data_IF_381912677013
#
_entry.id   IF_381912677013
#
_cell.length_a   1.000
_cell.length_b   1.000
_cell.length_c   1.000
_cell.angle_alpha   90.00
_cell.angle_beta   90.00
_cell.angle_gamma   90.00
#
_symmetry.space_group_name_H-M   'P 1'
#
loop_
_entity.id
_entity.type
_entity.pdbx_description
1 polymer ?
#
# COMPACT_ATOMS: atom_id res chain seq x y z
N UNK A 1 -29.31 -21.07 14.35
CA UNK A 1 -28.57 -22.30 14.82
C UNK A 1 -27.19 -21.69 15.16
N UNK A 2 -26.63 -21.38 16.41
CA UNK A 2 -25.12 -21.13 16.81
C UNK A 2 -23.77 -21.56 16.52
N UNK A 3 -23.40 -20.83 16.72
CA UNK A 3 -21.55 -21.37 15.28
C UNK A 3 -20.66 -22.18 16.17
N UNK A 4 -19.84 -22.91 15.13
CA UNK A 4 -18.38 -23.46 16.18
C UNK A 4 -17.26 -23.78 14.73
N UNK A 5 -16.37 -22.31 14.45
CA UNK A 5 -15.53 -22.18 15.35
C UNK A 5 -13.93 -23.74 15.50
N UNK A 6 -13.49 -23.93 14.11
CA UNK A 6 -12.50 -24.71 14.24
C UNK A 6 -11.21 -23.99 14.08
N UNK A 7 -11.00 -22.07 13.65
CA UNK A 7 -10.19 -22.27 13.80
C UNK A 7 -9.66 -20.58 13.62
N UNK A 8 -10.18 -20.20 15.23
CA UNK A 8 -10.02 -18.63 14.97
C UNK A 8 -11.09 -17.35 14.29
N UNK A 9 -11.92 -18.12 13.48
CA UNK A 9 -13.12 -17.18 12.32
C UNK A 9 -12.11 -16.22 11.99
N UNK A 10 -12.79 -15.72 11.07
CA UNK A 10 -12.47 -14.09 10.04
C UNK A 10 -10.80 -13.45 10.60
N UNK A 11 -11.01 -13.38 11.68
CA UNK A 11 -9.92 -12.47 12.58
C UNK A 11 -9.07 -13.37 12.60
N UNK A 12 -9.30 -14.54 13.09
CA UNK A 12 -7.73 -15.62 12.76
C UNK A 12 -7.34 -15.65 11.47
N UNK A 13 -7.72 -16.13 10.60
CA UNK A 13 -7.64 -16.05 9.25
C UNK A 13 -7.21 -15.22 8.47
N UNK A 14 -7.23 -13.64 8.81
CA UNK A 14 -6.83 -12.28 8.61
C UNK A 14 -5.55 -12.64 9.49
N UNK A 15 -5.58 -12.58 10.58
CA UNK A 15 -3.74 -13.08 11.44
C UNK A 15 -2.51 -13.38 10.60
N UNK A 16 -3.47 -14.77 10.89
CA UNK A 16 -2.47 -15.49 10.13
C UNK A 16 -1.68 -15.51 8.70
N UNK A 17 -2.79 -15.17 7.97
CA UNK A 17 -2.25 -14.33 6.81
C UNK A 17 -1.62 -13.21 6.79
N UNK A 18 -1.45 -11.94 6.96
CA UNK A 18 -0.74 -10.86 7.86
C UNK A 18 0.42 -11.43 8.35
N UNK A 19 0.84 -12.65 9.05
CA UNK A 19 1.67 -12.90 9.71
C UNK A 19 2.61 -13.21 8.57
N UNK A 20 2.11 -14.13 7.77
CA UNK A 20 2.81 -15.05 7.00
C UNK A 20 3.52 -14.03 5.81
N UNK A 21 2.38 -13.13 5.14
CA UNK A 21 2.45 -12.00 4.16
C UNK A 21 3.69 -11.48 4.29
N UNK A 22 3.47 -10.72 5.43
CA UNK A 22 4.26 -10.13 5.85
C UNK A 22 5.69 -9.87 6.37
N UNK A 23 5.80 -11.45 6.49
CA UNK A 23 7.22 -12.06 7.06
C UNK A 23 7.93 -12.33 5.05
N UNK A 24 7.63 -12.18 4.08
CA UNK A 24 7.79 -12.00 3.10
C UNK A 24 7.16 -13.56 2.35
N UNK A 25 6.07 -14.46 2.77
CA UNK A 25 5.67 -15.60 2.06
C UNK A 25 4.49 -15.07 1.20
N UNK A 26 3.85 -16.16 0.38
CA UNK A 26 2.85 -15.42 -0.24
C UNK A 26 1.89 -16.59 -0.42
N UNK A 27 0.40 -16.08 0.47
CA UNK A 27 -0.09 -17.03 1.03
C UNK A 27 -1.07 -16.53 0.16
N UNK A 28 -2.23 -17.90 -0.08
CA UNK A 28 -3.21 -17.43 -1.02
C UNK A 28 -4.53 -16.36 -0.41
N UNK A 29 -4.76 -15.20 -0.88
CA UNK A 29 -5.69 -14.36 -0.66
C UNK A 29 -6.95 -14.48 -1.14
N UNK A 30 -7.02 -15.13 -2.22
CA UNK A 30 -8.66 -15.99 -2.33
C UNK A 30 -9.21 -17.18 -1.42
N UNK A 31 -8.49 -17.63 -0.30
CA UNK A 31 -8.98 -17.74 1.18
C UNK A 31 -9.44 -16.68 2.16
N UNK A 32 -9.39 -15.46 1.83
CA UNK A 32 -9.45 -14.82 3.02
C UNK A 32 -11.06 -14.21 3.02
N UNK A 33 -11.71 -14.26 4.13
CA UNK A 33 -12.88 -14.09 4.21
C UNK A 33 -13.50 -12.51 3.86
N UNK A 34 -14.32 -11.48 4.00
CA UNK A 34 -15.08 -10.42 3.58
C UNK A 34 -14.82 -9.92 4.73
N UNK A 35 -14.62 -8.96 5.28
CA UNK A 35 -14.22 -8.09 6.55
C UNK A 35 -15.45 -7.18 7.13
N UNK A 36 -16.05 -7.33 8.00
CA UNK A 36 -17.04 -5.99 8.40
C UNK A 36 -17.16 -5.58 9.40
N UNK A 37 -16.47 -4.24 9.57
CA UNK A 37 -16.21 -3.65 10.90
C UNK A 37 -17.46 -3.86 11.69
N UNK A 38 -18.59 -3.84 11.70
CA UNK A 38 -19.91 -3.90 12.45
C UNK A 38 -20.30 -5.78 12.82
N UNK A 39 -19.57 -6.38 12.91
CA UNK A 39 -19.50 -7.70 13.15
C UNK A 39 -18.81 -7.70 14.23
N UNK A 40 -17.61 -6.57 14.48
CA UNK A 40 -16.88 -6.55 15.79
C UNK A 40 -16.77 -5.77 16.73
N UNK A 41 -16.53 -5.97 18.15
CA UNK A 41 -16.07 -4.79 19.23
C UNK A 41 -15.13 -3.96 18.33
N UNK A 42 -15.27 -2.34 18.65
CA UNK A 42 -14.47 -1.20 18.44
C UNK A 42 -12.59 -2.06 18.56
N UNK A 43 -12.89 -2.31 19.60
CA UNK A 43 -11.22 -2.67 20.30
C UNK A 43 -10.72 -3.87 19.40
N UNK A 44 -11.29 -4.98 18.50
CA UNK A 44 -11.15 -5.75 18.02
C UNK A 44 -11.09 -5.21 16.70
N UNK A 45 -11.67 -4.28 16.06
CA UNK A 45 -11.23 -3.93 15.04
C UNK A 45 -10.28 -3.25 14.99
N UNK A 46 -9.95 -2.24 15.40
CA UNK A 46 -8.57 -1.45 15.63
C UNK A 46 -7.63 -2.04 15.90
N UNK A 47 -7.22 -3.51 16.42
CA UNK A 47 -6.38 -3.85 16.53
C UNK A 47 -5.92 -4.98 15.15
N UNK A 48 -7.38 -5.09 14.48
CA UNK A 48 -7.34 -5.94 13.34
C UNK A 48 -6.31 -4.91 11.86
N UNK A 49 -6.93 -3.72 12.44
CA UNK A 49 -6.63 -2.44 11.69
C UNK A 49 -5.00 -2.14 11.70
N UNK A 50 -4.71 -1.96 13.01
CA UNK A 50 -2.84 -1.98 13.32
C UNK A 50 -2.74 -3.11 12.55
N UNK A 51 -2.79 -4.38 12.66
CA UNK A 51 -2.32 -5.52 12.43
C UNK A 51 -1.48 -5.25 10.57
N UNK A 52 -3.00 -4.43 10.37
CA UNK A 52 -3.29 -4.50 8.53
C UNK A 52 -2.25 -3.06 8.19
N UNK A 53 -1.92 -2.32 9.30
CA UNK A 53 -0.93 -1.07 8.41
C UNK A 53 0.71 -2.11 9.05
N UNK A 54 0.58 -2.59 9.88
CA UNK A 54 1.96 -3.31 10.39
C UNK A 54 2.29 -4.25 9.25
N UNK A 55 1.40 -5.22 8.65
CA UNK A 55 1.91 -6.14 7.84
C UNK A 55 2.45 -5.54 6.40
N UNK A 56 1.46 -4.26 6.18
CA UNK A 56 1.74 -4.05 4.50
C UNK A 56 3.22 -2.88 4.88
N UNK A 57 3.78 -2.05 6.32
CA UNK A 57 4.93 -2.11 6.47
C UNK A 57 6.01 -2.79 6.03
N UNK A 58 5.61 -4.17 7.11
CA UNK A 58 6.94 -4.90 6.95
C UNK A 58 6.98 -5.58 5.51
N UNK A 59 6.06 -5.78 4.87
CA UNK A 59 6.25 -6.39 3.06
C UNK A 59 6.96 -4.98 2.34
N UNK A 60 6.62 -3.79 2.61
CA UNK A 60 7.25 -2.70 1.77
C UNK A 60 8.45 -2.88 2.02
N UNK A 61 8.76 -2.67 3.83
CA UNK A 61 10.29 -2.96 4.25
C UNK A 61 11.17 -4.27 3.68
N UNK A 62 10.44 -5.38 3.57
CA UNK A 62 11.33 -6.63 2.77
C UNK A 62 11.69 -5.91 1.30
N UNK A 63 10.34 -5.51 0.99
CA UNK A 63 10.25 -5.66 -0.99
C UNK A 63 11.62 -4.23 -1.02
N UNK A 64 11.83 -2.90 -0.27
CA UNK A 64 12.77 -2.09 -0.64
C UNK A 64 14.04 -2.48 -0.18
N UNK A 65 14.14 -3.14 0.96
CA UNK A 65 15.68 -3.78 1.25
C UNK A 65 16.18 -4.84 0.55
N UNK A 66 15.10 -5.30 -0.38
CA UNK A 66 15.38 -6.26 -1.61
C UNK A 66 16.08 -5.63 -2.94
N UNK A 67 15.15 -4.70 -3.31
CA UNK A 67 15.53 -3.63 -4.08
C UNK A 67 16.93 -3.13 -3.90
N UNK A 68 17.05 -2.13 -2.89
CA UNK A 68 18.24 -1.91 -2.57
C UNK A 68 19.70 -3.04 -2.78
N UNK A 69 19.36 -3.99 -2.25
CA UNK A 69 20.81 -4.84 -2.14
C UNK A 69 20.72 -5.45 -3.73
N UNK A 70 19.78 -5.48 -4.33
CA UNK A 70 19.89 -6.28 -5.50
C UNK A 70 20.15 -4.96 -6.13
N UNK A 71 19.74 -3.45 -6.13
CA UNK A 71 20.47 -2.32 -7.06
C UNK A 71 22.15 -2.19 -6.36
N UNK A 72 22.49 -2.44 -5.71
CA UNK A 72 23.99 -2.27 -4.73
C UNK A 72 25.05 -3.47 -5.37
N UNK A 73 24.33 -4.89 -5.43
CA UNK A 73 25.11 -5.92 -6.54
C UNK A 73 25.14 -5.53 -7.65
N UNK A 74 23.95 -5.37 -8.58
CA UNK A 74 24.32 -4.87 -9.96
C UNK A 74 24.67 -3.49 -10.33
N UNK A 75 25.20 -2.38 -9.49
CA UNK A 75 25.97 -1.63 -9.98
C UNK A 75 27.48 -1.97 -10.01
N UNK A 76 27.59 -2.23 -11.37
CA UNK A 76 28.98 -2.59 -12.28
C UNK A 76 28.86 -4.19 -13.28
N UNK A 77 27.48 -4.84 -13.12
CA UNK A 77 27.27 -5.49 -13.88
C UNK A 77 26.81 -5.45 -15.03
N UNK A 78 27.39 -4.60 -15.82
CA UNK A 78 26.98 -3.86 -17.04
C UNK A 78 25.97 -2.94 -17.38
N UNK A 79 25.71 -2.50 -18.71
CA UNK A 79 24.37 -1.65 -19.08
C UNK A 79 23.09 -2.25 -19.12
N UNK A 80 22.19 -1.34 -18.62
CA UNK A 80 20.81 -2.18 -18.09
C UNK A 80 20.66 -3.24 -17.08
N UNK A 81 21.52 -3.24 -16.28
CA UNK A 81 21.56 -4.29 -14.93
C UNK A 81 20.64 -3.72 -13.96
N UNK A 82 20.78 -2.10 -13.83
CA UNK A 82 19.95 -1.30 -12.82
C UNK A 82 18.54 -1.47 -13.60
N UNK A 83 18.27 -0.68 -14.29
CA UNK A 83 16.71 -0.83 -15.09
C UNK A 83 16.04 -2.31 -15.30
N UNK A 84 16.84 -3.46 -15.69
CA UNK A 84 16.18 -5.04 -14.91
C UNK A 84 15.53 -5.06 -13.49
N UNK A 85 16.88 -4.60 -12.67
CA UNK A 85 16.33 -4.84 -11.32
C UNK A 85 14.83 -3.64 -10.97
N UNK A 86 14.95 -2.55 -11.33
CA UNK A 86 13.69 -2.14 -11.29
C UNK A 86 12.59 -2.19 -12.08
N UNK A 87 12.65 -2.95 -13.01
CA UNK A 87 11.52 -3.90 -13.72
C UNK A 87 11.13 -4.85 -13.21
N UNK A 88 11.90 -5.48 -12.17
CA UNK A 88 11.63 -6.86 -11.99
C UNK A 88 11.27 -6.41 -10.11
N UNK A 89 11.31 -5.16 -9.55
CA UNK A 89 11.26 -4.89 -8.63
C UNK A 89 9.78 -4.27 -8.73
N UNK A 90 8.86 -3.84 -9.74
CA UNK A 90 7.54 -3.29 -10.35
C UNK A 90 6.73 -4.64 -10.07
N UNK A 91 7.39 -6.10 -9.96
CA UNK A 91 6.30 -6.83 -10.11
C UNK A 91 6.13 -6.89 -8.15
N UNK A 92 6.59 -6.74 -7.33
CA UNK A 92 6.71 -6.85 -6.26
C UNK A 92 5.80 -5.89 -5.27
N UNK A 93 5.77 -4.68 -6.30
CA UNK A 93 4.41 -3.23 -6.22
C UNK A 93 3.58 -3.67 -6.32
N UNK A 94 3.46 -4.58 -7.55
CA UNK A 94 1.34 -5.25 -8.32
C UNK A 94 1.09 -5.91 -7.09
N UNK A 95 1.84 -6.91 -6.56
CA UNK A 95 1.54 -7.39 -5.67
C UNK A 95 0.56 -6.88 -4.34
N UNK A 96 1.62 -5.77 -3.76
CA UNK A 96 1.14 -4.80 -2.35
C UNK A 96 -0.07 -4.53 -2.88
N UNK A 97 -0.33 -3.77 -4.20
CA UNK A 97 -1.12 -3.12 -4.46
C UNK A 97 -2.65 -3.58 -4.31
N UNK A 98 -1.74 -4.89 -5.31
CA UNK A 98 -3.44 -6.09 -5.17
C UNK A 98 -3.94 -6.62 -3.91
N UNK A 99 -3.16 -6.32 -2.80
CA UNK A 99 -3.46 -6.81 -1.28
C UNK A 99 -3.87 -5.58 -0.88
N UNK A 100 -3.96 -4.62 -0.83
CA UNK A 100 -4.54 -3.19 -0.32
C UNK A 100 -5.55 -2.86 -1.05
N UNK A 101 -5.72 -4.00 -2.78
CA UNK A 101 -7.05 -3.49 -3.22
C UNK A 101 -7.98 -4.64 -2.88
N UNK A 102 -7.81 -5.51 -2.03
CA UNK A 102 -8.74 -6.94 -1.99
C UNK A 102 -9.81 -6.69 -1.53
N UNK A 103 -10.81 -7.31 -2.41
CA UNK A 103 -12.40 -7.17 -2.53
C UNK A 103 -12.74 -7.58 -0.79
N UNK A 104 -12.25 -8.64 -0.06
CA UNK A 104 -12.20 -8.29 1.59
C UNK A 104 -12.07 -7.83 2.82
N UNK A 105 -11.48 -6.43 1.91
CA UNK A 105 -10.81 -5.46 3.02
C UNK A 105 -12.44 -4.34 2.71
N UNK A 106 -12.83 -3.58 3.84
CA UNK A 106 -13.70 -2.83 3.77
C UNK A 106 -13.36 -1.30 2.99
N UNK A 107 -13.66 -0.65 1.87
CA UNK A 107 -13.54 0.65 1.54
C UNK A 107 -12.78 1.25 1.87
N UNK A 108 -12.93 2.34 2.75
CA UNK A 108 -12.08 2.80 3.23
C UNK A 108 -10.57 3.05 3.87
N UNK A 109 -10.66 1.13 4.14
CA UNK A 109 -9.65 0.17 4.24
C UNK A 109 -8.92 0.01 3.26
N UNK A 110 -9.49 -0.25 1.93
CA UNK A 110 -8.52 -0.11 0.99
C UNK A 110 -7.95 1.44 0.31
N UNK A 111 -8.42 2.15 0.43
CA UNK A 111 -8.58 3.99 -0.05
C UNK A 111 -6.86 3.97 0.93
N UNK A 112 -7.16 3.81 2.64
CA UNK A 112 -5.95 4.19 2.89
C UNK A 112 -4.83 3.23 3.18
N UNK A 113 -4.55 2.24 3.00
CA UNK A 113 -3.52 1.45 2.69
C UNK A 113 -3.20 1.53 1.25
N UNK A 114 -4.33 1.65 0.11
CA UNK A 114 -3.66 2.34 -0.96
C UNK A 114 -2.84 3.58 -0.97
N UNK A 115 -3.22 4.40 -0.28
CA UNK A 115 -2.97 5.53 -0.14
C UNK A 115 -1.51 5.66 0.46
N UNK A 116 -1.41 4.81 1.45
CA UNK A 116 0.09 4.59 2.10
C UNK A 116 0.88 4.27 1.29
N UNK A 117 0.72 3.16 0.52
CA UNK A 117 1.98 2.40 -0.40
C UNK A 117 2.09 3.51 -1.74
N UNK A 118 1.14 4.00 -2.10
CA UNK A 118 1.40 5.24 -3.26
C UNK A 118 2.36 6.05 -2.96
N UNK A 119 2.12 6.52 -1.41
CA UNK A 119 3.43 7.49 -1.25
C UNK A 119 4.12 6.80 -0.55
N UNK A 120 4.30 5.53 -0.42
CA UNK A 120 5.71 5.06 0.21
C UNK A 120 6.69 4.48 -1.02
N UNK A 121 5.65 4.07 -2.27
CA UNK A 121 6.79 4.23 -3.90
C UNK A 121 7.08 5.69 -4.51
N UNK A 122 6.30 6.67 -4.28
CA UNK A 122 6.82 7.69 -4.70
C UNK A 122 7.57 8.30 -3.78
N UNK A 123 7.59 8.28 -2.22
CA UNK A 123 8.80 8.75 -1.69
C UNK A 123 10.19 7.54 -1.78
N UNK A 124 9.83 6.54 -2.51
CA UNK A 124 11.14 5.64 -2.32
C UNK A 124 11.88 5.60 -4.39
N UNK A 125 10.82 5.93 -4.80
CA UNK A 125 10.80 6.34 -6.64
C UNK A 125 12.24 7.83 -5.87
N UNK A 126 11.63 8.95 -5.25
CA UNK A 126 12.23 10.31 -4.69
C UNK A 126 13.71 10.00 -4.46
N UNK A 127 13.78 8.65 -3.38
CA UNK A 127 14.98 8.23 -3.16
C UNK A 127 16.25 7.99 -3.86
N UNK A 128 15.71 7.42 -4.73
CA UNK A 128 16.46 6.80 -5.71
C UNK A 128 16.97 8.16 -6.71
N UNK A 129 16.54 8.94 -6.95
CA UNK A 129 17.02 10.07 -7.75
C UNK A 129 17.82 10.62 -7.14
N UNK A 130 17.12 11.07 -5.84
CA UNK A 130 18.52 11.60 -4.73
C UNK A 130 20.08 10.92 -4.67
N UNK A 131 19.91 9.69 -4.63
CA UNK A 131 21.07 8.83 -4.73
C UNK A 131 21.61 9.09 -6.00
N UNK A 132 21.28 9.03 -6.89
CA UNK A 132 22.15 9.56 -7.97
C UNK A 132 22.44 10.69 -8.09
N UNK A 133 21.63 11.53 -7.98
CA UNK A 133 22.36 12.76 -7.41
C UNK A 133 23.50 12.77 -6.51
N UNK A 134 23.55 11.98 -5.25
CA UNK A 134 24.75 12.02 -4.49
C UNK A 134 25.85 11.22 -5.26
N UNK A 135 25.55 10.15 -5.93
CA UNK A 135 26.85 9.50 -6.75
C UNK A 135 27.12 10.60 -8.05
N UNK A 136 26.77 11.27 -8.67
CA UNK A 136 27.52 12.81 -9.38
C UNK A 136 27.82 13.68 -8.32
N UNK A 137 27.53 14.30 -7.53
CA UNK A 137 28.77 15.03 -6.30
C UNK A 137 29.62 13.87 -6.40
N UNK A 138 29.82 12.58 -5.90
CA UNK A 138 30.82 11.73 -5.45
C UNK A 138 32.14 11.63 -6.21
N UNK A 139 31.71 12.10 -7.47
CA UNK A 139 32.41 12.06 -9.07
C UNK A 139 32.45 10.78 -9.60
N UNK A 140 31.42 9.89 -9.36
CA UNK A 140 31.23 9.00 -10.33
C UNK A 140 31.16 9.42 -11.97
N UNK A 141 31.63 8.73 -12.54
CA UNK A 141 31.52 9.25 -14.05
C UNK A 141 30.33 9.54 -14.56
N UNK A 142 30.18 10.67 -15.59
CA UNK A 142 29.06 11.33 -15.91
C UNK A 142 28.13 10.67 -16.51
N UNK A 143 28.88 9.85 -17.50
CA UNK A 143 27.82 9.04 -18.63
C UNK A 143 27.13 8.14 -17.62
N UNK A 144 28.19 7.21 -16.97
CA UNK A 144 27.35 6.23 -15.95
C UNK A 144 26.37 6.80 -15.46
N UNK A 145 26.13 7.88 -14.89
CA UNK A 145 25.27 8.60 -13.90
C UNK A 145 24.16 8.75 -14.88
N UNK A 146 24.33 9.60 -16.28
CA UNK A 146 23.01 10.07 -17.03
C UNK A 146 22.81 8.17 -17.56
N UNK A 147 23.24 7.09 -17.85
CA UNK A 147 22.86 6.07 -18.28
C UNK A 147 21.63 5.43 -17.49
N UNK A 148 22.17 5.46 -15.98
CA UNK A 148 21.52 5.19 -14.83
C UNK A 148 19.83 5.83 -14.49
N UNK A 149 20.12 7.40 -14.66
CA UNK A 149 18.93 8.14 -14.67
C UNK A 149 18.02 7.53 -15.70
N UNK A 150 18.77 7.58 -17.09
CA UNK A 150 17.81 7.10 -18.14
C UNK A 150 16.92 5.81 -17.60
N UNK A 151 17.44 4.97 -17.57
CA UNK A 151 17.19 3.57 -16.74
C UNK A 151 16.42 3.78 -15.92
N UNK A 152 16.71 4.62 -14.50
CA UNK A 152 15.60 4.96 -13.88
C UNK A 152 13.90 5.63 -14.34
N UNK A 153 14.30 6.51 -15.36
CA UNK A 153 13.06 7.05 -16.07
C UNK A 153 12.43 6.12 -17.16
N UNK A 154 12.83 5.15 -17.57
CA UNK A 154 12.10 4.19 -18.04
C UNK A 154 12.05 3.36 -17.58
N UNK A 155 12.37 2.83 -16.39
CA UNK A 155 11.61 2.17 -15.03
C UNK A 155 11.17 2.70 -14.35
N UNK A 156 10.85 3.39 -14.26
CA UNK A 156 10.56 4.71 -13.05
C UNK A 156 9.25 3.76 -12.07
N UNK A 157 9.17 3.57 -10.68
CA UNK A 157 8.86 2.29 -10.09
C UNK A 157 6.93 3.26 -9.64
N UNK A 158 6.70 4.72 -9.89
CA UNK A 158 5.68 5.16 -10.20
C UNK A 158 4.58 4.90 -11.25
N UNK A 159 5.20 3.98 -12.35
CA UNK A 159 4.67 3.80 -13.47
C UNK A 159 3.82 2.72 -12.97
N UNK A 160 3.64 1.91 -11.95
CA UNK A 160 2.67 0.93 -11.23
C UNK A 160 1.43 1.67 -10.97
N UNK A 161 1.58 2.87 -10.76
CA UNK A 161 0.44 3.99 -9.70
C UNK A 161 -0.64 4.02 -11.24
N UNK A 162 0.21 4.43 -12.53
CA UNK A 162 -0.55 5.04 -13.58
C UNK A 162 -1.16 3.63 -14.45
N UNK A 163 -0.48 2.27 -13.89
CA UNK A 163 -1.36 1.29 -14.65
C UNK A 163 -2.92 0.80 -14.18
N UNK A 164 -3.13 1.29 -13.01
CA UNK A 164 -4.64 0.91 -12.20
C UNK A 164 -5.19 1.97 -13.19
N UNK A 165 -4.65 3.55 -12.96
CA UNK A 165 -5.59 4.88 -13.49
C UNK A 165 -5.60 4.86 -14.95
N UNK A 166 -5.22 3.74 -15.35
CA UNK A 166 -6.15 3.67 -17.18
C UNK A 166 -7.79 2.42 -17.10
N UNK A 167 -8.23 3.46 -17.59
CA UNK A 167 -9.90 2.72 -16.96
C UNK A 167 -9.54 1.80 -18.21
N UNK A 168 -10.43 0.47 -17.41
CA UNK A 168 -10.70 -0.25 -17.85
C UNK A 168 -11.31 -0.13 -19.78
N UNK A 169 -11.00 -0.40 -21.21
CA UNK A 169 -11.31 0.39 -22.14
C UNK A 169 -13.29 0.11 -22.41
N UNK A 170 -13.89 0.97 -22.01
CA UNK A 170 -15.18 1.12 -21.93
C UNK A 170 -16.02 1.76 -20.82
N UNK A 171 -15.35 2.20 -20.04
CA UNK A 171 -16.18 3.45 -19.26
C UNK A 171 -15.98 4.50 -19.86
N UNK A 172 -17.24 5.48 -20.00
CA UNK A 172 -17.34 6.92 -20.60
C UNK A 172 -16.66 7.72 -19.08
N UNK A 173 -15.77 8.37 -19.15
CA UNK A 173 -15.34 9.78 -18.56
C UNK A 173 -16.51 10.58 -18.19
N UNK A 174 -17.30 10.81 -17.22
CA UNK A 174 -18.16 11.80 -16.57
C UNK A 174 -17.01 12.96 -16.13
N UNK A 175 -16.86 14.42 -16.84
CA UNK A 175 -16.34 15.24 -16.55
C UNK A 175 -15.62 15.99 -15.33
N UNK A 176 -14.56 16.73 -15.29
CA UNK A 176 -13.77 17.24 -14.30
C UNK A 176 -14.68 18.51 -13.54
N UNK A 177 -14.16 18.72 -12.34
CA UNK A 177 -14.46 20.03 -11.80
C UNK A 177 -13.15 20.17 -11.11
N UNK A 178 -12.34 20.97 -11.10
CA UNK A 178 -11.26 21.41 -10.20
C UNK A 178 -11.90 22.46 -8.94
N UNK A 179 -11.34 21.58 -8.05
CA UNK A 179 -10.91 22.70 -6.80
C UNK A 179 -9.30 22.44 -5.92
N UNK A 180 -9.08 23.76 -5.66
CA UNK A 180 -7.57 23.64 -4.85
C UNK A 180 -7.76 24.19 -3.85
N UNK A 181 -6.91 24.39 -2.59
CA UNK A 181 -7.05 23.69 -1.44
C UNK A 181 -7.49 24.17 -0.17
N UNK A 182 -7.46 23.22 0.88
CA UNK A 182 -7.83 23.90 2.11
C UNK A 182 -6.67 22.84 2.99
N UNK A 183 -6.04 23.91 3.64
CA UNK A 183 -5.32 23.18 4.57
C UNK A 183 -5.60 22.51 6.00
N UNK A 184 -5.45 21.45 6.36
CA UNK A 184 -5.74 20.90 7.69
C UNK A 184 -5.14 20.68 8.60
N UNK A 185 -5.49 20.30 9.66
CA UNK A 185 -4.76 19.92 11.01
C UNK A 185 -4.22 19.07 11.22
N UNK A 186 -3.44 18.77 12.75
CA UNK A 186 -2.82 17.31 13.47
C UNK A 186 -3.81 16.61 13.64
N UNK A 187 -3.07 15.17 12.95
CA UNK A 187 -4.04 14.00 13.18
C UNK A 187 -4.66 13.59 14.69
N UNK A 188 -6.35 12.86 14.31
CA UNK A 188 -6.66 11.98 15.24
C UNK A 188 -7.39 10.97 14.15
N UNK A 189 -7.94 9.86 14.48
CA UNK A 189 -7.27 8.57 15.27
C UNK A 189 -7.50 7.43 13.88
N UNK A 190 -6.43 6.68 14.07
CA UNK A 190 -6.57 5.70 12.75
C UNK A 190 -7.96 5.11 12.48
N UNK A 191 -8.97 4.93 13.52
CA UNK A 191 -9.95 3.62 12.81
C UNK A 191 -11.27 4.02 13.65
N UNK A 192 -11.70 5.32 13.31
CA UNK A 192 -12.78 6.12 13.96
C UNK A 192 -14.15 5.37 13.28
N UNK A 193 -15.21 4.70 14.10
CA UNK A 193 -16.14 4.06 13.54
C UNK A 193 -16.95 5.06 13.28
N UNK A 194 -17.81 5.28 12.00
CA UNK A 194 -19.10 6.75 11.78
C UNK A 194 -19.51 6.85 12.83
N UNK A 195 -19.56 8.20 13.35
CA UNK A 195 -21.11 8.65 14.15
C UNK A 195 -21.85 7.99 14.14
N UNK A 196 -22.92 7.70 15.18
CA UNK A 196 -24.06 6.57 14.55
C UNK A 196 -25.21 8.44 14.22
N UNK A 197 -25.56 8.03 13.14
CA UNK A 197 -26.60 9.10 12.39
C UNK A 197 -28.01 9.01 13.42
N UNK A 198 -27.81 10.22 14.12
CA UNK A 198 -29.17 10.61 14.85
C UNK A 198 -29.27 11.07 15.86
N UNK A 199 -29.90 12.30 16.14
CA UNK A 199 -29.68 13.03 17.50
C UNK A 199 -30.71 12.19 18.42
N UNK A 200 -29.90 11.67 19.78
CA UNK A 200 -30.99 11.14 20.79
C UNK A 200 -31.72 11.60 20.79
N UNK A 201 -33.31 10.11 20.96
CA UNK A 201 -34.76 11.00 21.04
C UNK A 201 -34.53 10.44 22.47
N UNK A 202 -34.68 11.90 22.72
CA UNK A 202 -34.97 12.36 24.16
C UNK A 202 -36.39 11.91 24.76
N UNK A 203 -36.34 10.53 25.25
CA UNK A 203 -37.58 9.96 26.39
C UNK A 203 -38.44 10.46 27.19
N UNK A 204 -38.94 11.24 27.03
CA UNK A 204 -39.91 12.45 28.02
C UNK A 204 -40.76 10.89 28.83
N UNK A 205 -40.60 10.74 30.18
CA UNK A 205 -41.39 10.23 31.00
C UNK A 205 -42.09 10.97 31.77
N UNK A 206 -43.24 10.83 31.41
CA UNK A 206 -44.18 11.77 32.31
C UNK A 206 -44.58 10.93 33.68
N UNK A 207 -44.14 10.81 34.91
CA UNK A 207 -44.78 10.87 36.17
C UNK A 207 -43.94 11.03 37.48
#
# INVERSE_FOLDING_TARGET
MTGFWGDGGAYGAWVAHLREWGAGGDPDPAALPVLRPEDWAEDTWRRLAVQLQEAVAARFGHWSTALSAAAADRAGAGPGAFGRTLAHSRTGLRGLRRFTAHPGLPEHVREELGSLVDESITRTQQALEENLDGLAASGVPPGTVELMRRELRDNALTAVLAEERAPAPGRPRRGLLRRRPAEPAPPPDPWGAPPPDGPPRRRIIPG
#
